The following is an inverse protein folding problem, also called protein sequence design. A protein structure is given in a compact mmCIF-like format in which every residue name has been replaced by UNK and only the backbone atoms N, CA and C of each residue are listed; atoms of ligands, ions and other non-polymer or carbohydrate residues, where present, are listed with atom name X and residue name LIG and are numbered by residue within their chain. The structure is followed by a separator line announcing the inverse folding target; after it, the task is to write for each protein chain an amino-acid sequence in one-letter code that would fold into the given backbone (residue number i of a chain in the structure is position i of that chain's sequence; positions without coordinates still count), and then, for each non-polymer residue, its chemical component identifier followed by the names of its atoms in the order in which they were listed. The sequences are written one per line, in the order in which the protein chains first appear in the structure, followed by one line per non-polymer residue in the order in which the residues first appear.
data_IF_558394283840
#
_entry.id   IF_558394283840
#
_cell.length_a   1.000
_cell.length_b   1.000
_cell.length_c   1.000
_cell.angle_alpha   90.00
_cell.angle_beta   90.00
_cell.angle_gamma   90.00
#
_symmetry.space_group_name_H-M   'P 1'
#
loop_
_entity.id
_entity.type
_entity.pdbx_description
1 polymer ?
#
# COMPACT_ATOMS: atom_id res chain seq x y z
N UNK A 1 -24.69 47.94 23.77
CA UNK A 1 -24.04 49.36 23.64
C UNK A 1 -22.70 49.48 24.63
N UNK A 2 -22.11 50.31 23.95
CA UNK A 2 -20.23 51.24 24.40
C UNK A 2 -19.44 49.89 25.70
N UNK A 3 -18.42 50.14 25.23
CA UNK A 3 -17.22 50.07 25.46
C UNK A 3 -16.45 48.90 26.35
N UNK A 4 -15.06 48.24 25.88
CA UNK A 4 -13.58 48.42 26.06
C UNK A 4 -13.35 47.37 26.37
N UNK A 5 -12.29 47.11 25.60
CA UNK A 5 -11.39 45.95 25.77
C UNK A 5 -10.34 46.08 26.51
N UNK A 6 -10.05 45.31 27.71
CA UNK A 6 -8.91 44.92 28.36
C UNK A 6 -8.10 44.67 27.54
N UNK A 7 -6.87 45.80 27.68
CA UNK A 7 -5.40 45.68 27.24
C UNK A 7 -4.26 44.32 28.50
N UNK A 8 -3.93 43.42 27.74
CA UNK A 8 -2.60 42.97 28.46
C UNK A 8 -1.56 43.82 27.86
N UNK A 9 -1.08 44.44 29.23
CA UNK A 9 0.07 45.52 29.05
C UNK A 9 1.32 44.56 29.30
N UNK A 10 2.37 44.87 28.00
CA UNK A 10 3.35 44.70 27.94
C UNK A 10 4.14 46.00 28.17
N UNK A 11 5.14 46.18 28.73
CA UNK A 11 5.87 47.24 29.73
C UNK A 11 7.32 47.33 28.20
N UNK A 12 7.07 47.93 27.14
CA UNK A 12 8.31 48.38 26.69
C UNK A 12 8.60 49.87 26.49
N UNK A 13 10.03 50.57 26.84
CA UNK A 13 9.96 51.89 27.07
C UNK A 13 10.23 52.87 25.82
N UNK A 14 9.51 54.16 25.72
CA UNK A 14 10.26 54.83 24.40
C UNK A 14 9.65 54.52 23.17
N UNK A 15 8.91 55.05 23.29
CA UNK A 15 8.55 56.12 21.38
C UNK A 15 7.16 55.78 21.08
N UNK A 16 6.72 57.26 20.93
CA UNK A 16 5.00 56.98 20.66
C UNK A 16 5.36 57.20 19.11
N UNK A 17 5.61 55.76 17.99
CA UNK A 17 5.23 56.31 16.76
C UNK A 17 3.86 55.90 16.48
N UNK A 18 3.41 57.30 15.69
CA UNK A 18 2.27 57.75 15.39
C UNK A 18 2.22 57.63 13.89
N UNK A 19 2.13 56.39 13.28
CA UNK A 19 2.38 55.75 11.57
C UNK A 19 1.51 56.85 10.85
N UNK A 20 1.68 57.51 9.77
CA UNK A 20 1.27 58.23 9.43
C UNK A 20 -0.03 57.49 8.41
N UNK A 21 -0.95 58.09 7.88
CA UNK A 21 -1.80 57.28 7.29
C UNK A 21 -0.98 56.79 5.85
N UNK A 22 -0.25 57.02 5.23
CA UNK A 22 0.49 56.34 4.13
C UNK A 22 1.16 55.08 4.81
N UNK A 23 1.71 55.01 5.84
CA UNK A 23 2.45 53.96 6.21
C UNK A 23 1.07 52.88 7.25
N UNK A 24 0.05 53.17 7.43
CA UNK A 24 -1.32 52.17 7.84
C UNK A 24 -1.44 51.44 6.45
N UNK A 25 -1.86 52.39 5.93
CA UNK A 25 -2.07 51.73 4.46
C UNK A 25 -0.89 51.13 3.67
N UNK A 26 0.44 51.07 3.90
CA UNK A 26 1.28 49.93 3.60
C UNK A 26 1.20 48.73 4.30
N UNK A 27 0.77 48.63 5.61
CA UNK A 27 1.28 47.69 6.53
C UNK A 27 -0.24 46.96 6.20
N UNK A 28 -1.76 47.69 5.97
CA UNK A 28 -3.13 47.02 5.47
C UNK A 28 -2.51 46.19 3.90
N UNK A 29 -2.15 47.26 3.13
CA UNK A 29 -1.56 46.37 1.95
C UNK A 29 -0.21 45.15 2.12
N UNK A 30 0.44 45.55 3.26
CA UNK A 30 1.25 44.53 3.04
C UNK A 30 0.46 42.73 3.95
N UNK A 31 -0.80 43.11 4.57
CA UNK A 31 -1.19 42.09 5.41
C UNK A 31 -2.80 41.92 4.46
N UNK A 32 -2.71 42.42 3.49
CA UNK A 32 -4.10 41.94 2.43
C UNK A 32 -3.03 40.59 0.96
N UNK A 33 -1.99 41.23 1.13
CA UNK A 33 -1.21 40.43 0.46
C UNK A 33 -0.62 39.39 0.97
N UNK A 34 -0.33 39.27 1.88
CA UNK A 34 0.32 38.28 2.19
C UNK A 34 -1.22 37.59 2.71
N UNK A 35 -2.64 38.12 3.25
CA UNK A 35 -3.60 36.99 3.50
C UNK A 35 -3.82 36.55 1.72
N UNK A 36 -3.67 37.50 0.07
CA UNK A 36 -4.04 37.03 -0.79
C UNK A 36 -2.89 35.91 -0.84
N UNK A 37 -1.76 35.84 -0.73
CA UNK A 37 -0.74 35.10 -0.87
C UNK A 37 -0.95 33.77 -0.05
N UNK A 38 -1.07 33.53 0.97
CA UNK A 38 -1.76 32.72 1.95
C UNK A 38 -3.11 31.74 1.28
N UNK A 39 -3.78 32.52 0.57
CA UNK A 39 -5.16 31.75 0.17
C UNK A 39 -5.15 31.53 -0.91
N UNK A 40 -3.50 32.26 -1.84
CA UNK A 40 -3.60 31.82 -3.26
C UNK A 40 -2.49 30.76 -3.23
N UNK A 41 -1.68 30.66 -1.85
CA UNK A 41 -0.83 28.91 -1.40
C UNK A 41 -1.89 28.01 -1.00
N UNK A 42 -2.74 28.75 -0.52
CA UNK A 42 -4.08 27.76 -0.46
C UNK A 42 -4.86 27.04 -1.48
N UNK A 43 -5.10 27.75 -2.67
CA UNK A 43 -5.85 27.75 -3.73
C UNK A 43 -4.38 27.13 -4.72
N UNK A 44 -2.99 26.78 -4.63
CA UNK A 44 -2.03 26.17 -5.20
C UNK A 44 -2.02 24.67 -4.78
N UNK A 45 -3.36 23.90 -4.03
CA UNK A 45 -3.81 22.52 -4.43
C UNK A 45 -3.58 22.55 -6.08
N UNK A 46 -2.48 21.55 -6.31
CA UNK A 46 -2.62 20.64 -7.49
C UNK A 46 -4.01 20.15 -7.78
N UNK A 47 -5.15 21.01 -8.69
CA UNK A 47 -6.08 19.78 -8.33
C UNK A 47 -5.93 18.76 -9.72
N UNK A 48 -4.95 18.03 -8.75
CA UNK A 48 -5.10 16.79 -9.36
C UNK A 48 -6.21 16.00 -8.84
N UNK A 49 -7.23 14.98 -9.65
CA UNK A 49 -8.02 14.26 -9.62
C UNK A 49 -7.88 13.18 -8.89
N UNK A 50 -8.68 13.38 -7.63
CA UNK A 50 -8.52 12.18 -6.68
C UNK A 50 -9.73 10.91 -6.86
N UNK A 51 -9.28 9.52 -6.56
CA UNK A 51 -10.01 9.03 -6.76
C UNK A 51 -11.23 9.22 -5.26
N UNK A 52 -12.38 8.73 -6.04
CA UNK A 52 -13.57 9.07 -5.29
C UNK A 52 -14.06 8.55 -3.80
N UNK A 53 -13.31 7.09 -3.71
CA UNK A 53 -13.18 6.94 -2.15
C UNK A 53 -13.21 7.83 -0.92
N UNK A 54 -12.17 8.90 -1.18
CA UNK A 54 -12.60 10.32 -0.27
C UNK A 54 -13.45 10.82 -0.06
N UNK A 55 -14.45 10.34 -1.13
CA UNK A 55 -15.89 11.48 -0.60
C UNK A 55 -16.89 10.04 -0.28
N UNK A 56 -16.74 8.47 0.13
CA UNK A 56 -17.18 7.63 0.53
C UNK A 56 -17.57 7.93 2.56
N UNK A 57 -18.47 7.98 2.63
CA UNK A 57 -18.33 8.81 4.08
C UNK A 57 -18.41 7.38 5.29
N UNK A 58 -18.60 6.00 4.50
CA UNK A 58 -18.75 4.68 5.51
C UNK A 58 -17.27 4.50 5.31
N UNK A 59 -16.47 4.28 4.51
CA UNK A 59 -14.59 4.38 4.21
C UNK A 59 -14.24 5.34 5.47
N UNK A 60 -14.34 6.57 4.97
CA UNK A 60 -14.20 7.74 6.20
C UNK A 60 -13.96 7.47 7.59
N UNK A 61 -15.27 7.09 7.85
CA UNK A 61 -15.52 6.71 9.69
C UNK A 61 -14.95 5.89 10.04
N UNK A 62 -14.70 4.66 8.92
CA UNK A 62 -14.14 3.32 9.31
C UNK A 62 -12.33 3.80 9.99
N UNK A 63 -11.64 4.67 8.95
CA UNK A 63 -10.41 4.49 8.91
C UNK A 63 -10.08 5.73 9.95
N UNK A 64 -10.24 6.96 9.69
CA UNK A 64 -10.11 8.26 9.70
C UNK A 64 -9.25 8.58 11.39
N UNK A 65 -9.79 7.92 12.42
CA UNK A 65 -9.28 7.54 13.44
C UNK A 65 -7.82 6.49 13.85
N UNK A 66 -7.52 5.90 12.94
CA UNK A 66 -6.49 4.82 12.81
C UNK A 66 -5.08 5.42 12.23
N UNK A 67 -4.29 5.27 13.22
CA UNK A 67 -2.77 5.55 13.16
C UNK A 67 -2.01 4.92 12.13
N UNK A 68 -1.71 5.27 11.11
CA UNK A 68 -1.57 5.17 10.17
C UNK A 68 -0.05 4.75 9.51
N UNK A 69 1.01 4.48 10.00
CA UNK A 69 2.42 4.84 9.40
C UNK A 69 2.94 4.35 8.22
N UNK A 70 3.16 5.35 7.48
CA UNK A 70 3.47 5.73 5.90
C UNK A 70 4.72 5.49 5.75
N UNK A 71 5.43 4.54 4.92
CA UNK A 71 7.05 4.31 4.36
C UNK A 71 7.08 4.54 2.93
N UNK A 72 7.98 4.95 2.17
CA UNK A 72 8.48 5.17 1.30
C UNK A 72 9.62 3.83 0.70
N UNK A 73 9.92 2.90 0.78
CA UNK A 73 11.05 1.71 0.55
C UNK A 73 11.43 1.69 -0.58
N UNK A 74 10.48 1.83 -2.14
CA UNK A 74 10.41 1.89 -3.23
C UNK A 74 10.52 3.50 -4.03
N UNK A 75 10.02 3.49 -4.61
CA UNK A 75 9.39 5.16 -5.58
C UNK A 75 8.74 6.24 -4.57
N UNK A 76 8.86 7.68 -4.93
CA UNK A 76 8.07 8.51 -4.08
C UNK A 76 7.08 9.00 -5.12
N UNK A 77 6.80 10.04 -4.45
CA UNK A 77 5.66 10.99 -5.24
C UNK A 77 5.53 12.47 -5.76
N UNK A 78 5.28 12.86 -6.81
CA UNK A 78 5.29 14.44 -6.78
C UNK A 78 5.31 15.46 -5.71
N UNK A 79 6.15 16.31 -5.18
CA UNK A 79 6.37 17.10 -3.71
C UNK A 79 4.30 17.46 -3.51
N UNK A 80 3.77 17.77 -4.71
CA UNK A 80 2.36 18.65 -3.93
C UNK A 80 1.51 17.56 -3.60
N UNK A 81 1.80 16.12 -4.09
CA UNK A 81 0.90 15.03 -3.58
C UNK A 81 1.33 14.67 -2.11
N UNK A 82 2.66 14.69 -2.19
CA UNK A 82 3.30 14.40 -0.75
C UNK A 82 2.68 15.62 0.49
N UNK A 83 2.52 16.92 -0.23
CA UNK A 83 2.54 18.04 0.92
C UNK A 83 0.76 17.59 1.52
N UNK A 84 -0.10 17.32 -0.03
CA UNK A 84 -1.29 16.92 0.49
C UNK A 84 -1.31 15.25 1.32
N UNK A 85 -0.79 14.80 1.42
CA UNK A 85 -1.02 13.41 2.00
C UNK A 85 -0.78 14.28 4.10
N UNK A 86 -0.12 15.00 4.21
CA UNK A 86 0.39 15.70 4.96
C UNK A 86 0.08 17.24 5.43
N UNK A 87 -1.15 17.75 4.44
CA UNK A 87 -1.99 18.50 5.73
C UNK A 87 -3.37 17.97 5.34
N UNK A 88 -3.71 17.16 5.02
CA UNK A 88 -5.13 16.62 4.60
C UNK A 88 -5.49 16.11 6.40
N UNK A 89 -6.65 15.86 6.56
CA UNK A 89 -7.02 15.72 8.04
C UNK A 89 -8.73 14.07 8.00
N UNK A 90 -8.41 13.93 6.67
CA UNK A 90 -9.58 12.72 6.57
C UNK A 90 -8.82 11.42 7.05
N UNK A 91 -7.16 10.97 6.69
CA UNK A 91 -7.17 10.01 7.37
C UNK A 91 -5.48 10.22 8.57
N UNK A 92 -5.74 9.71 9.25
CA UNK A 92 -4.21 9.60 10.47
C UNK A 92 -3.16 9.16 10.35
N UNK A 93 -2.66 9.53 9.02
CA UNK A 93 -1.53 9.57 8.98
C UNK A 93 0.39 10.05 9.39
N UNK A 94 0.90 9.18 9.53
CA UNK A 94 2.43 9.38 10.10
C UNK A 94 2.91 9.57 9.19
N UNK A 95 3.53 10.48 8.63
CA UNK A 95 4.51 10.45 7.06
C UNK A 95 5.72 10.92 8.12
N UNK A 96 7.03 10.24 7.38
CA UNK A 96 8.50 10.88 8.25
C UNK A 96 8.60 11.64 7.67
N UNK A 97 9.34 12.20 8.06
CA UNK A 97 10.45 14.10 8.31
C UNK A 97 10.56 14.33 6.38
N UNK A 98 11.12 13.11 6.12
CA UNK A 98 11.72 12.89 4.60
C UNK A 98 11.29 11.56 3.69
N UNK A 99 10.49 12.22 3.51
CA UNK A 99 9.65 10.58 2.20
C UNK A 99 10.36 10.67 1.10
N UNK A 100 10.53 11.95 0.28
CA UNK A 100 12.01 12.23 -0.86
C UNK A 100 12.87 12.72 -1.24
N UNK A 101 13.63 12.46 -1.67
CA UNK A 101 15.10 13.16 -1.79
C UNK A 101 15.04 13.07 -3.38
N UNK A 102 15.45 14.75 -3.81
CA UNK A 102 15.68 14.71 -4.93
C UNK A 102 17.24 14.63 -5.79
N UNK A 103 17.94 14.38 -5.07
CA UNK A 103 19.42 13.87 -4.92
C UNK A 103 19.24 12.06 -5.72
N UNK A 104 18.11 11.38 -5.77
CA UNK A 104 18.02 9.79 -6.55
C UNK A 104 17.08 10.20 -6.82
N UNK A 105 17.25 9.55 -8.30
CA UNK A 105 16.43 9.36 -9.49
C UNK A 105 15.45 8.29 -9.31
N UNK A 106 15.95 7.31 -9.11
CA UNK A 106 14.88 5.86 -9.14
C UNK A 106 14.26 5.80 -8.10
N UNK A 107 14.47 5.51 -6.50
CA UNK A 107 13.85 5.31 -5.37
C UNK A 107 13.47 6.63 -4.76
N UNK A 108 12.92 6.62 -3.95
CA UNK A 108 12.41 8.01 -2.69
C UNK A 108 13.53 8.71 -2.10
N UNK A 109 14.46 8.09 -1.10
CA UNK A 109 15.40 8.58 -0.58
C UNK A 109 16.61 7.20 -0.72
N UNK A 110 17.80 7.47 0.35
CA UNK A 110 19.06 6.85 0.50
C UNK A 110 18.19 5.38 1.30
N UNK A 111 19.38 4.24 0.85
CA UNK A 111 19.11 3.25 1.69
C UNK A 111 18.84 3.31 2.99
N UNK A 112 19.97 4.00 3.99
CA UNK A 112 19.24 4.40 5.55
C UNK A 112 18.40 4.98 5.78
N UNK A 113 17.60 5.98 4.73
CA UNK A 113 16.36 6.85 5.20
C UNK A 113 15.12 5.70 5.38
N UNK A 114 15.02 5.24 4.31
CA UNK A 114 14.20 4.44 3.50
C UNK A 114 14.38 3.58 4.66
N UNK A 115 15.29 2.61 5.02
CA UNK A 115 15.26 1.57 6.26
C UNK A 115 14.94 2.37 7.80
N UNK A 116 15.32 3.52 8.17
CA UNK A 116 14.59 4.45 9.03
C UNK A 116 13.37 4.32 9.07
N UNK A 117 12.69 4.83 7.87
CA UNK A 117 11.60 4.46 7.78
C UNK A 117 10.55 3.20 7.88
N UNK A 118 10.71 2.31 7.94
CA UNK A 118 10.60 1.44 8.19
C UNK A 118 11.05 0.60 9.52
N UNK A 119 12.18 0.74 10.08
CA UNK A 119 12.23 1.02 11.63
C UNK A 119 11.61 1.68 12.50
N UNK A 120 10.87 2.80 11.90
CA UNK A 120 9.97 3.72 12.62
C UNK A 120 8.66 2.88 12.81
N UNK A 121 7.98 3.02 11.62
CA UNK A 121 6.93 2.24 11.70
C UNK A 121 7.01 0.86 12.22
N UNK A 122 7.52 0.05 12.16
CA UNK A 122 7.53 -1.03 13.24
C UNK A 122 7.63 -0.73 14.42
N UNK A 123 8.45 -0.22 15.09
CA UNK A 123 8.87 0.42 16.31
C UNK A 123 7.50 1.64 17.03
N UNK A 124 6.62 1.76 16.41
CA UNK A 124 5.80 2.87 16.95
C UNK A 124 4.18 2.12 17.34
N UNK A 125 3.45 2.90 17.61
CA UNK A 125 1.92 2.07 18.31
C UNK A 125 1.08 1.84 17.10
N UNK A 126 1.57 2.66 15.54
CA UNK A 126 0.18 2.05 14.55
C UNK A 126 -0.11 0.48 14.30
N UNK A 127 -1.01 0.28 13.86
CA UNK A 127 -1.29 -1.09 13.55
C UNK A 127 -1.05 -1.63 11.99
N UNK A 128 -1.23 -0.49 11.08
CA UNK A 128 -1.07 -0.43 9.77
C UNK A 128 0.50 0.45 9.12
N UNK A 129 1.13 -0.17 8.57
CA UNK A 129 2.02 -0.23 8.13
C UNK A 129 1.15 0.12 6.35
N UNK A 130 1.45 1.57 5.35
CA UNK A 130 0.80 1.49 4.58
C UNK A 130 1.88 2.27 3.27
N UNK A 131 2.66 1.50 2.55
CA UNK A 131 3.43 2.20 1.47
C UNK A 131 3.08 3.21 0.84
N UNK A 132 3.25 4.27 0.22
CA UNK A 132 3.51 5.34 -0.20
C UNK A 132 3.20 4.88 -1.91
N UNK A 133 4.13 4.00 -1.98
CA UNK A 133 4.08 3.54 -3.85
C UNK A 133 5.12 2.20 -3.83
N UNK A 134 4.80 1.79 -4.87
CA UNK A 134 6.14 0.53 -5.20
C UNK A 134 6.87 1.20 -5.93
N UNK A 135 7.62 0.18 -7.08
CA UNK A 135 8.55 1.24 -8.08
C UNK A 135 9.84 0.13 -8.28
N UNK A 136 10.72 0.81 -7.61
CA UNK A 136 11.87 0.02 -6.92
C UNK A 136 12.73 0.63 -5.90
N UNK A 137 13.42 -0.70 -5.72
CA UNK A 137 14.52 -0.55 -4.62
C UNK A 137 14.38 -1.02 -3.51
N UNK A 138 13.18 -1.61 -2.99
CA UNK A 138 12.51 -2.00 -1.71
C UNK A 138 13.84 -3.59 -1.24
N UNK A 139 14.23 -4.22 -2.10
CA UNK A 139 14.92 -5.22 -1.95
C UNK A 139 16.66 -5.20 -1.57
N UNK A 140 17.31 -3.83 -1.53
CA UNK A 140 18.20 -3.22 -1.51
C UNK A 140 17.99 -2.74 0.26
N UNK A 141 17.08 -3.22 0.74
CA UNK A 141 16.66 -2.63 2.27
C UNK A 141 17.13 -4.43 2.89
N UNK A 142 17.15 -5.77 2.44
CA UNK A 142 17.02 -6.28 2.98
C UNK A 142 18.09 -7.23 4.26
N UNK A 143 19.22 -6.47 3.98
CA UNK A 143 20.39 -6.54 4.80
C UNK A 143 20.10 -6.07 6.37
N UNK A 144 19.57 -4.43 5.82
CA UNK A 144 19.34 -3.59 7.33
C UNK A 144 18.07 -4.46 7.84
N UNK A 145 16.92 -5.05 7.29
CA UNK A 145 15.74 -5.30 7.65
C UNK A 145 15.97 -6.30 8.36
N UNK A 146 17.41 -7.38 8.46
CA UNK A 146 17.55 -8.77 8.87
C UNK A 146 18.09 -8.20 10.53
N UNK A 147 18.18 -6.65 10.88
CA UNK A 147 19.14 -6.12 11.95
C UNK A 147 17.51 -5.51 12.70
N UNK A 148 16.72 -6.14 12.11
CA UNK A 148 15.35 -5.54 13.21
C UNK A 148 15.12 -6.64 13.78
N UNK A 149 14.49 -6.79 15.41
CA UNK A 149 13.35 -7.64 16.03
C UNK A 149 12.31 -7.29 15.59
N UNK A 150 11.78 -8.83 15.40
CA UNK A 150 10.32 -8.88 15.27
C UNK A 150 9.37 -8.15 16.19
N UNK A 151 9.07 -6.96 16.13
CA UNK A 151 7.75 -6.13 17.24
C UNK A 151 6.76 -7.52 18.48
N UNK A 152 6.52 -6.74 19.26
CA UNK A 152 5.82 -7.83 19.91
C UNK A 152 4.23 -7.98 19.34
N UNK A 153 3.38 -6.68 18.86
CA UNK A 153 2.64 -6.63 18.25
C UNK A 153 2.91 -7.07 17.17
N UNK A 154 2.02 -8.05 16.53
CA UNK A 154 1.65 -7.76 14.63
C UNK A 154 0.97 -6.98 13.92
N UNK A 155 1.90 -6.29 13.04
CA UNK A 155 0.91 -5.17 12.28
C UNK A 155 0.56 -5.60 10.64
N UNK A 156 0.00 -4.76 10.15
CA UNK A 156 -0.37 -5.06 8.58
C UNK A 156 0.35 -4.48 7.88
N UNK A 157 0.93 -5.09 7.02
CA UNK A 157 1.72 -4.17 5.94
C UNK A 157 1.01 -4.50 4.85
N UNK A 158 1.06 -2.90 3.73
CA UNK A 158 -0.43 -2.76 2.95
C UNK A 158 0.82 -2.14 1.54
N UNK A 159 1.04 -2.97 0.73
CA UNK A 159 1.32 -2.60 -0.72
C UNK A 159 0.84 -3.33 -1.71
N UNK A 160 1.65 -2.68 -2.99
CA UNK A 160 2.00 -3.96 -4.75
C UNK A 160 3.06 -3.66 -4.92
N UNK A 161 3.20 -4.50 -6.42
CA UNK A 161 4.64 -4.13 -6.95
C UNK A 161 5.71 -4.45 -6.77
N UNK A 162 6.79 -3.76 -6.66
CA UNK A 162 8.14 -3.47 -6.17
C UNK A 162 8.35 -4.05 -4.38
N UNK A 163 7.04 -3.50 -3.41
CA UNK A 163 6.77 -4.11 -1.85
C UNK A 163 6.47 -5.24 -1.85
N UNK A 164 6.05 -6.20 -3.50
CA UNK A 164 6.44 -7.93 -3.35
C UNK A 164 7.51 -8.55 -2.16
N UNK A 165 9.06 -7.62 -2.55
CA UNK A 165 10.09 -7.91 -1.53
C UNK A 165 9.78 -8.41 -0.02
N UNK A 166 8.86 -6.81 0.29
CA UNK A 166 8.65 -6.84 1.82
C UNK A 166 7.30 -7.63 2.38
N UNK A 167 6.36 -8.19 1.41
CA UNK A 167 5.86 -8.97 1.97
C UNK A 167 6.46 -10.73 1.91
N UNK A 168 7.33 -11.03 1.04
CA UNK A 168 8.24 -11.99 1.21
C UNK A 168 9.04 -11.94 2.59
N UNK A 169 9.56 -11.03 2.69
CA UNK A 169 10.21 -10.46 3.90
C UNK A 169 9.72 -10.69 5.22
N UNK A 170 8.23 -10.23 5.48
CA UNK A 170 7.24 -10.11 6.21
C UNK A 170 7.15 -11.48 6.40
N UNK A 171 6.38 -12.26 5.67
CA UNK A 171 5.80 -13.20 6.03
C UNK A 171 7.12 -14.50 6.30
N UNK A 172 8.28 -14.80 5.37
CA UNK A 172 9.58 -15.45 5.90
C UNK A 172 9.93 -15.22 7.15
N UNK A 173 10.49 -13.97 7.71
CA UNK A 173 11.04 -13.99 8.92
C UNK A 173 10.02 -13.37 9.74
N UNK A 174 8.63 -12.97 9.93
CA UNK A 174 7.68 -12.93 11.01
C UNK A 174 6.91 -13.60 11.17
N UNK A 175 6.46 -14.35 9.96
CA UNK A 175 4.79 -14.91 10.15
C UNK A 175 3.94 -14.06 9.62
N UNK A 176 3.84 -13.08 9.11
CA UNK A 176 2.95 -12.05 9.08
C UNK A 176 2.23 -12.55 7.92
N UNK A 177 0.94 -11.84 8.44
CA UNK A 177 -0.24 -11.93 6.72
C UNK A 177 -0.21 -10.11 6.67
N UNK A 178 -0.12 -10.02 4.93
CA UNK A 178 0.15 -8.89 4.24
C UNK A 178 -1.08 -8.34 3.38
N UNK A 179 -0.79 -7.05 2.96
CA UNK A 179 -2.33 -7.33 1.96
C UNK A 179 -1.45 -6.30 0.85
N UNK A 180 -1.63 -7.63 -0.21
CA UNK A 180 -1.14 -7.19 -1.74
C UNK A 180 -2.41 -6.24 -2.29
N UNK A 181 -2.29 -4.87 -2.20
CA UNK A 181 -3.09 -4.09 -2.65
C UNK A 181 -2.65 -2.72 -2.49
N UNK A 182 -4.00 -1.59 -3.01
CA UNK A 182 -3.51 -0.04 -3.41
C UNK A 182 -2.88 0.59 -2.14
N UNK A 183 -1.24 1.07 -2.87
CA UNK A 183 -1.32 2.32 -1.99
C UNK A 183 -1.27 3.10 -1.97
N UNK A 184 -0.98 4.21 -0.86
CA UNK A 184 -1.77 5.82 -0.66
C UNK A 184 -1.43 6.48 -2.49
N UNK A 185 -0.65 6.16 -3.09
CA UNK A 185 -0.20 6.47 -4.68
C UNK A 185 -1.63 7.01 -5.69
N UNK A 186 -2.28 5.81 -5.20
CA UNK A 186 -3.74 5.00 -6.21
C UNK A 186 -4.40 5.92 -5.79
N UNK A 187 -4.88 6.75 -4.39
CA UNK A 187 -5.57 8.16 -4.04
C UNK A 187 -5.24 8.76 -5.25
N UNK A 188 -4.45 9.00 -5.67
CA UNK A 188 -4.10 10.44 -6.91
C UNK A 188 -4.67 9.25 -8.12
N UNK A 189 -4.91 8.32 -8.45
CA UNK A 189 -5.62 8.00 -9.36
C UNK A 189 -7.31 7.64 -9.68
N UNK A 190 -7.71 8.44 -10.41
CA UNK A 190 -9.48 8.43 -10.58
C UNK A 190 -9.95 7.14 -11.12
N UNK A 191 -9.05 6.19 -12.00
CA UNK A 191 -9.42 5.55 -12.68
C UNK A 191 -9.34 3.62 -12.01
N UNK A 192 -8.33 4.11 -10.67
CA UNK A 192 -8.79 2.55 -9.92
C UNK A 192 -10.07 2.59 -9.07
N UNK A 193 -10.33 1.65 -9.46
CA UNK A 193 -11.68 1.05 -8.62
C UNK A 193 -11.60 1.51 -7.10
N UNK A 194 -12.62 2.33 -6.67
CA UNK A 194 -12.86 2.64 -4.90
C UNK A 194 -12.79 1.30 -4.10
N UNK A 195 -13.60 0.17 -4.54
CA UNK A 195 -13.11 -0.88 -3.92
C UNK A 195 -11.70 -1.45 -3.50
N UNK A 196 -11.06 -1.42 -4.62
CA UNK A 196 -9.44 -1.56 -4.15
C UNK A 196 -9.37 -1.12 -2.52
N UNK A 197 -9.56 0.18 -2.05
CA UNK A 197 -9.52 0.62 -0.80
C UNK A 197 -10.93 0.54 0.13
N UNK A 198 -11.94 0.43 -0.14
CA UNK A 198 -13.32 0.04 1.39
C UNK A 198 -13.18 -1.59 1.08
N UNK A 199 -12.56 -2.87 0.43
CA UNK A 199 -12.65 -3.67 0.79
C UNK A 199 -11.13 -4.01 2.00
N UNK A 200 -9.96 -3.18 1.54
CA UNK A 200 -8.99 -2.90 2.37
C UNK A 200 -9.52 -2.68 3.99
N UNK A 201 -10.25 -1.24 3.94
CA UNK A 201 -11.06 -1.15 5.22
C UNK A 201 -11.71 -2.36 5.92
N UNK A 202 -12.46 -2.65 5.10
CA UNK A 202 -13.07 -4.23 5.73
C UNK A 202 -12.18 -5.23 6.08
N UNK A 203 -10.90 -5.39 5.30
CA UNK A 203 -10.47 -6.55 6.01
C UNK A 203 -9.47 -6.41 7.52
N UNK A 204 -9.51 -4.69 7.29
CA UNK A 204 -8.64 -4.52 8.19
C UNK A 204 -9.42 -3.70 9.97
N UNK A 205 -10.64 -3.78 9.74
CA UNK A 205 -11.58 -3.32 10.81
C UNK A 205 -12.42 -4.62 11.30
N UNK A 206 -11.62 -5.82 10.58
CA UNK A 206 -11.95 -7.33 11.60
C UNK A 206 -14.05 -7.69 11.33
N UNK A 207 -14.42 -6.77 11.05
CA UNK A 207 -16.08 -6.79 10.62
C UNK A 207 -16.21 -8.21 9.87
N UNK A 208 -15.75 -8.07 8.60
CA UNK A 208 -15.44 -9.20 7.84
C UNK A 208 -14.87 -10.63 8.07
N UNK A 209 -15.21 -11.76 7.93
CA UNK A 209 -14.80 -13.09 8.69
C UNK A 209 -14.16 -14.01 7.29
N UNK A 210 -14.81 -13.26 6.16
CA UNK A 210 -14.89 -13.58 4.81
C UNK A 210 -14.85 -12.79 3.50
N UNK A 211 -13.94 -13.01 2.39
CA UNK A 211 -14.60 -12.09 1.15
C UNK A 211 -14.08 -13.15 0.32
N UNK A 212 -15.39 -12.78 -0.55
CA UNK A 212 -15.08 -13.60 -1.98
C UNK A 212 -15.47 -13.09 -3.19
N UNK A 213 -13.97 -13.53 -3.99
CA UNK A 213 -14.21 -12.72 -5.37
C UNK A 213 -14.91 -13.94 -6.66
N UNK A 214 -15.85 -13.13 -7.21
CA UNK A 214 -15.93 -13.95 -8.65
C UNK A 214 -15.28 -13.75 -9.68
N UNK A 215 -15.53 -14.53 -11.22
CA UNK A 215 -14.91 -14.35 -12.34
C UNK A 215 -13.66 -15.11 -12.33
N UNK A 216 -13.47 -15.61 -11.65
CA UNK A 216 -11.95 -17.00 -11.84
C UNK A 216 -12.00 -17.50 -12.89
N UNK A 217 -11.19 -18.02 -13.98
CA UNK A 217 -10.96 -18.60 -14.90
C UNK A 217 -10.25 -19.43 -15.03
N UNK A 218 -10.37 -20.76 -15.01
CA UNK A 218 -9.48 -22.26 -14.81
C UNK A 218 -8.86 -22.56 -16.52
N UNK A 219 -7.24 -22.38 -16.65
CA UNK A 219 -6.51 -22.01 -17.90
C UNK A 219 -6.25 -23.69 -18.13
N UNK A 220 -5.96 -24.25 -17.34
CA UNK A 220 -5.58 -25.92 -17.76
C UNK A 220 -6.79 -26.91 -17.31
N UNK A 221 -6.52 -27.89 -17.50
CA UNK A 221 -7.11 -29.25 -17.57
C UNK A 221 -7.48 -29.29 -15.72
N UNK A 222 -5.74 -29.70 -15.23
CA UNK A 222 -5.89 -29.90 -13.59
C UNK A 222 -6.72 -28.53 -12.99
N UNK A 223 -6.90 -27.40 -13.96
CA UNK A 223 -7.60 -26.39 -12.85
C UNK A 223 -9.05 -26.48 -13.40
N UNK A 224 -9.50 -27.16 -14.15
CA UNK A 224 -10.83 -27.40 -14.67
C UNK A 224 -11.61 -28.30 -14.17
N UNK A 225 -11.15 -30.09 -13.81
CA UNK A 225 -11.13 -30.60 -13.01
C UNK A 225 -11.05 -30.96 -11.57
N UNK A 226 -9.86 -29.98 -11.16
CA UNK A 226 -10.17 -29.70 -10.05
C UNK A 226 -11.77 -29.51 -8.94
N UNK A 227 -11.82 -30.32 -7.68
CA UNK A 227 -13.11 -29.64 -6.85
C UNK A 227 -12.96 -28.43 -6.23
N UNK A 228 -12.14 -28.17 -5.67
CA UNK A 228 -11.59 -27.06 -4.39
C UNK A 228 -10.11 -27.09 -4.06
N UNK A 229 -9.66 -25.78 -4.51
CA UNK A 229 -7.92 -26.28 -4.49
C UNK A 229 -7.64 -24.98 -3.03
N UNK A 230 -7.39 -25.77 -1.98
CA UNK A 230 -7.52 -24.98 -0.38
C UNK A 230 -5.44 -24.45 -0.38
N UNK A 231 -4.87 -23.46 -0.16
CA UNK A 231 -3.91 -22.92 0.50
C UNK A 231 -3.36 -21.87 1.37
N UNK A 232 -2.47 -21.90 1.71
CA UNK A 232 -1.57 -20.17 2.00
C UNK A 232 -1.36 -19.66 0.73
N UNK A 233 -1.86 -18.24 0.50
CA UNK A 233 -1.49 -17.62 -0.27
C UNK A 233 0.07 -16.90 -0.66
N UNK A 234 0.90 -16.78 -1.58
CA UNK A 234 2.21 -16.31 -1.32
C UNK A 234 2.43 -15.59 -2.53
N UNK A 235 3.18 -14.02 -3.23
CA UNK A 235 3.69 -13.97 -4.22
C UNK A 235 3.17 -12.63 -4.75
N UNK A 236 3.30 -11.91 -5.61
CA UNK A 236 3.05 -10.42 -6.05
C UNK A 236 3.54 -10.18 -7.47
N UNK A 237 4.30 -9.33 -7.51
CA UNK A 237 4.99 -9.00 -8.88
C UNK A 237 5.97 -9.71 -9.51
N UNK A 238 5.40 -10.60 -10.66
CA UNK A 238 6.62 -11.52 -11.65
C UNK A 238 8.28 -11.28 -11.59
N UNK A 239 8.08 -9.87 -11.89
CA UNK A 239 10.02 -9.45 -12.06
C UNK A 239 10.40 -9.84 -10.61
N UNK A 240 9.66 -8.97 -9.22
CA UNK A 240 10.05 -9.11 -8.42
C UNK A 240 10.49 -10.75 -7.40
N UNK A 241 9.74 -11.58 -8.02
CA UNK A 241 9.48 -12.78 -7.50
C UNK A 241 10.82 -13.53 -8.53
N UNK A 242 11.11 -13.56 -9.83
CA UNK A 242 11.81 -13.71 -10.49
C UNK A 242 13.71 -13.22 -9.73
N UNK A 243 13.20 -11.85 -9.68
CA UNK A 243 14.65 -11.67 -8.98
C UNK A 243 14.99 -12.06 -7.65
N UNK A 244 13.90 -12.70 -6.77
CA UNK A 244 14.29 -13.26 -5.27
C UNK A 244 15.17 -14.79 -5.64
N UNK A 245 15.13 -15.24 -6.69
CA UNK A 245 15.68 -16.23 -7.15
C UNK A 245 17.22 -16.42 -7.03
N UNK A 246 17.80 -17.45 -5.84
CA UNK A 246 19.33 -17.44 -5.48
C UNK A 246 19.82 -16.30 -4.42
N UNK A 247 18.67 -15.78 -3.48
CA UNK A 247 18.80 -14.88 -3.03
C UNK A 247 17.70 -15.30 -1.11
N UNK A 248 18.11 -14.65 0.06
CA UNK A 248 17.83 -15.18 1.00
C UNK A 248 16.46 -15.00 1.43
N UNK A 249 16.16 -14.37 0.61
CA UNK A 249 14.24 -14.20 0.48
C UNK A 249 13.27 -14.25 -0.21
N UNK A 250 14.27 -15.73 -1.82
CA UNK A 250 13.69 -16.41 -2.37
C UNK A 250 12.51 -16.70 -1.66
N UNK A 251 11.32 -17.03 -3.02
CA UNK A 251 9.77 -17.16 -2.49
C UNK A 251 9.62 -18.37 -2.46
N UNK A 252 8.97 -18.99 -1.23
CA UNK A 252 8.61 -20.34 -0.54
C UNK A 252 7.22 -20.80 -1.31
N UNK A 253 7.32 -21.25 -2.27
CA UNK A 253 5.69 -22.10 -3.09
C UNK A 253 5.34 -23.23 -2.67
N UNK A 254 6.13 -23.86 -2.19
CA UNK A 254 5.96 -25.18 -1.47
C UNK A 254 4.41 -25.43 -0.50
N UNK A 255 3.60 -26.10 -1.38
CA UNK A 255 2.42 -26.28 -0.38
C UNK A 255 1.66 -25.35 -0.34
N UNK A 256 1.92 -24.05 -1.32
CA UNK A 256 1.06 -22.62 -1.25
C UNK A 256 0.46 -22.50 -2.82
N UNK A 257 -0.43 -21.59 -2.56
CA UNK A 257 -0.70 -20.99 -3.75
C UNK A 257 -0.29 -19.89 -3.99
N UNK A 258 0.25 -19.85 -5.20
CA UNK A 258 1.13 -18.61 -5.70
C UNK A 258 0.53 -17.77 -6.57
N UNK A 259 0.54 -16.55 -6.27
CA UNK A 259 0.33 -15.39 -6.71
C UNK A 259 0.93 -14.80 -7.99
N UNK A 260 0.63 -14.62 -8.98
CA UNK A 260 1.72 -13.48 -9.78
C UNK A 260 0.72 -12.82 -10.60
N UNK A 261 1.20 -11.57 -10.98
CA UNK A 261 0.84 -10.41 -12.19
C UNK A 261 1.75 -9.56 -11.72
N UNK A 262 1.42 -8.45 -12.97
CA UNK A 262 3.08 -7.66 -13.54
C UNK A 262 2.38 -6.70 -14.42
N UNK A 263 2.99 -5.70 -14.67
CA UNK A 263 2.59 -4.18 -15.67
C UNK A 263 4.02 -4.03 -16.05
N UNK A 264 3.31 -3.90 -17.46
CA UNK A 264 4.37 -3.21 -18.75
C UNK A 264 5.57 -4.46 -19.15
N UNK A 265 5.53 -5.27 -19.04
CA UNK A 265 5.76 -6.40 -19.34
C UNK A 265 5.42 -7.10 -20.77
N UNK A 266 6.15 -6.78 -21.62
CA UNK A 266 5.91 -7.61 -22.91
C UNK A 266 5.93 -9.33 -23.15
N UNK A 267 5.21 -9.80 -24.13
CA UNK A 267 4.78 -11.45 -24.04
C UNK A 267 6.33 -12.31 -23.61
N UNK A 268 7.47 -12.31 -24.45
CA UNK A 268 8.41 -12.61 -23.75
C UNK A 268 9.06 -12.39 -22.75
N UNK A 269 9.00 -11.15 -22.32
CA UNK A 269 8.98 -11.42 -20.93
C UNK A 269 8.99 -11.51 -19.88
N UNK A 270 7.29 -12.00 -19.81
CA UNK A 270 6.74 -12.44 -18.97
C UNK A 270 6.64 -14.02 -18.86
N UNK A 271 7.06 -14.86 -20.30
CA UNK A 271 7.33 -15.96 -20.64
C UNK A 271 8.74 -16.28 -20.27
N UNK A 272 9.82 -15.92 -20.08
CA UNK A 272 10.90 -15.93 -19.81
C UNK A 272 10.91 -15.90 -18.30
N UNK A 273 10.18 -15.14 -17.50
CA UNK A 273 10.74 -14.87 -16.13
C UNK A 273 9.45 -15.80 -15.27
N UNK A 274 8.35 -16.79 -16.24
CA UNK A 274 7.68 -17.58 -15.76
C UNK A 274 8.03 -18.97 -16.10
N UNK A 275 9.21 -19.00 -17.37
CA UNK A 275 9.64 -20.34 -17.31
C UNK A 275 11.16 -20.23 -16.56
N UNK A 276 11.29 -18.63 -16.27
CA UNK A 276 12.90 -18.87 -14.66
C UNK A 276 11.89 -19.52 -13.63
N UNK A 277 11.14 -18.95 -13.04
CA UNK A 277 10.30 -19.71 -12.27
C UNK A 277 10.36 -21.14 -12.28
N UNK A 278 9.55 -21.45 -13.31
CA UNK A 278 9.45 -23.03 -13.48
C UNK A 278 11.00 -23.71 -13.28
N UNK A 279 12.00 -23.75 -14.07
CA UNK A 279 13.00 -24.08 -13.57
C UNK A 279 13.75 -24.22 -12.54
N UNK A 280 13.63 -23.22 -12.10
CA UNK A 280 14.04 -22.88 -10.76
C UNK A 280 13.12 -23.41 -10.03
N UNK A 281 11.88 -24.51 -9.86
CA UNK A 281 11.26 -25.51 -9.19
C UNK A 281 10.87 -24.28 -8.26
N UNK A 282 10.19 -23.44 -8.33
CA UNK A 282 9.50 -22.32 -7.46
C UNK A 282 8.00 -23.14 -7.29
N UNK A 283 7.53 -23.60 -8.82
CA UNK A 283 6.17 -24.31 -8.63
C UNK A 283 5.72 -25.63 -8.37
N UNK A 284 7.12 -26.42 -7.92
CA UNK A 284 7.33 -28.03 -7.14
C UNK A 284 6.56 -28.08 -5.89
N UNK A 285 5.29 -28.86 -5.84
CA UNK A 285 4.86 -29.07 -4.47
C UNK A 285 3.76 -27.53 -4.73
N UNK A 286 3.94 -26.86 -5.54
CA UNK A 286 2.61 -25.49 -5.17
C UNK A 286 1.40 -26.14 -5.13
N UNK A 287 0.36 -25.99 -4.60
CA UNK A 287 -1.06 -26.25 -5.05
C UNK A 287 -1.91 -25.50 -6.09
N UNK A 288 -1.25 -24.44 -6.54
CA UNK A 288 -1.98 -23.78 -7.97
C UNK A 288 -0.93 -22.36 -8.20
N UNK A 289 -1.31 -22.23 -9.39
CA UNK A 289 -0.87 -20.64 -9.49
C UNK A 289 -2.16 -20.10 -9.64
N UNK A 290 -2.25 -18.38 -9.09
CA UNK A 290 -2.95 -17.76 -9.44
C UNK A 290 -2.64 -16.55 -10.29
N UNK A 291 -2.89 -16.31 -11.03
CA UNK A 291 -1.96 -15.36 -12.52
C UNK A 291 -2.96 -14.26 -11.58
N UNK A 292 -2.16 -13.04 -11.67
CA UNK A 292 -3.40 -11.47 -11.71
C UNK A 292 -3.47 -10.86 -13.16
N UNK A 293 -3.82 -9.79 -13.20
CA UNK A 293 -3.59 -8.60 -14.19
C UNK A 293 -1.74 -8.43 -14.71
N UNK A 294 -2.36 -8.99 -15.86
CA UNK A 294 -0.83 -8.57 -16.61
C UNK A 294 -0.77 -7.02 -17.62
N UNK A 295 -0.97 -6.03 -16.51
CA UNK A 295 -1.81 -4.95 -17.68
C UNK A 295 -0.84 -3.66 -18.33
N UNK A 296 -1.18 -3.02 -19.04
CA UNK A 296 -0.16 -2.73 -19.81
C UNK A 296 0.94 -3.38 -21.15
N UNK A 297 0.81 -5.17 -20.92
CA UNK A 297 1.29 -5.58 -22.08
C UNK A 297 0.80 -5.82 -23.14
N UNK A 298 1.98 -6.38 -24.47
CA UNK A 298 2.17 -6.11 -26.08
C UNK A 298 0.67 -7.20 -26.17
N UNK A 299 0.12 -7.18 -27.27
CA UNK A 299 -0.87 -8.38 -27.39
C UNK A 299 -0.27 -9.83 -27.24
N UNK A 300 0.85 -9.75 -27.38
CA UNK A 300 1.28 -11.69 -27.37
C UNK A 300 0.99 -12.57 -25.70
N UNK A 301 0.57 -11.29 -24.54
CA UNK A 301 0.65 -11.66 -23.34
C UNK A 301 -0.42 -12.75 -23.24
N UNK A 302 -1.98 -12.49 -23.56
CA UNK A 302 -2.56 -13.78 -23.75
C UNK A 302 -2.44 -15.15 -24.36
N UNK A 303 -1.59 -15.30 -25.16
CA UNK A 303 -0.96 -15.94 -25.95
C UNK A 303 -0.02 -16.76 -25.21
N UNK A 304 0.75 -16.22 -24.36
CA UNK A 304 2.31 -16.51 -23.23
C UNK A 304 1.77 -16.99 -21.76
N UNK A 305 0.08 -16.38 -21.68
CA UNK A 305 -0.26 -16.98 -20.02
C UNK A 305 -0.96 -18.44 -20.84
N UNK A 306 -1.43 -18.52 -21.33
CA UNK A 306 -2.49 -19.91 -22.04
C UNK A 306 -1.25 -20.80 -22.20
N UNK A 307 -0.12 -20.73 -23.37
CA UNK A 307 0.45 -21.64 -22.88
C UNK A 307 1.11 -22.00 -22.07
N UNK A 308 1.91 -20.98 -21.41
CA UNK A 308 2.84 -21.59 -19.94
C UNK A 308 1.73 -22.21 -19.10
N UNK A 309 0.45 -21.99 -18.84
CA UNK A 309 -0.46 -22.76 -18.18
C UNK A 309 -0.82 -24.08 -18.52
N UNK A 310 -0.56 -24.52 -20.08
CA UNK A 310 -0.94 -25.68 -20.81
C UNK A 310 0.52 -26.73 -20.76
N UNK A 311 1.64 -25.97 -20.49
CA UNK A 311 2.68 -27.00 -20.14
C UNK A 311 3.27 -27.34 -18.46
N UNK A 312 2.56 -26.34 -18.01
CA UNK A 312 2.50 -26.78 -16.32
C UNK A 312 1.76 -27.96 -15.51
N UNK A 313 2.47 -28.69 -14.93
CA UNK A 313 1.83 -30.06 -14.48
C UNK A 313 0.85 -29.53 -12.64
N UNK A 314 0.46 -28.16 -12.75
CA UNK A 314 0.14 -27.76 -12.00
C UNK A 314 -1.74 -27.12 -11.98
N UNK A 315 -2.86 -26.98 -11.35
CA UNK A 315 -3.75 -26.43 -11.66
C UNK A 315 -3.23 -24.63 -11.74
N UNK A 316 -3.84 -23.71 -12.82
CA UNK A 316 -3.53 -22.95 -13.12
C UNK A 316 -5.13 -22.01 -13.14
N UNK A 317 -4.91 -20.79 -12.41
CA UNK A 317 -6.47 -20.16 -12.42
C UNK A 317 -5.90 -18.71 -12.85
N UNK A 318 -7.00 -18.00 -13.32
CA UNK A 318 -6.39 -16.39 -13.64
C UNK A 318 -7.80 -15.67 -13.01
N UNK A 319 -7.23 -13.99 -12.56
CA UNK A 319 -8.34 -13.12 -12.62
C UNK A 319 -7.84 -11.79 -12.92
N UNK A 320 -8.57 -10.84 -13.46
CA UNK A 320 -7.96 -9.48 -13.68
C UNK A 320 -8.00 -8.63 -12.55
N UNK A 321 -8.70 -9.45 -10.86
CA UNK A 321 -9.21 -8.27 -10.38
C UNK A 321 -8.12 -7.66 -9.11
N UNK A 322 -6.98 -8.65 -9.44
CA UNK A 322 -5.68 -8.38 -8.62
C UNK A 322 -4.70 -8.06 -9.84
N UNK A 323 -3.91 -6.95 -8.80
CA UNK A 323 -2.63 -6.63 -9.48
C UNK A 323 -2.64 -4.85 -10.01
N UNK A 324 -1.88 -4.43 -11.32
CA UNK A 324 -1.80 -3.10 -11.76
C UNK A 324 -2.79 -2.73 -12.51
N UNK A 325 -3.80 -2.92 -12.73
CA UNK A 325 -4.87 -2.69 -13.10
C UNK A 325 -5.69 -1.64 -12.48
N UNK A 326 -6.84 -1.09 -13.37
CA UNK A 326 -7.88 -0.50 -12.31
C UNK A 326 -8.62 -1.46 -11.03
N UNK A 327 -8.52 -2.46 -11.15
CA UNK A 327 -9.07 -3.60 -10.29
C UNK A 327 -7.54 -4.18 -9.54
N UNK A 328 -7.60 -3.82 -8.27
CA UNK A 328 -6.36 -4.47 -7.35
C UNK A 328 -6.87 -4.59 -6.14
N UNK A 329 -8.12 -5.35 -5.80
CA UNK A 329 -8.88 -5.55 -4.89
C UNK A 329 -7.35 -6.51 -3.66
N UNK A 330 -7.86 -6.37 -2.47
CA UNK A 330 -6.73 -6.62 -1.79
C UNK A 330 -6.73 -8.19 -1.29
N UNK A 331 -5.46 -9.20 -1.46
CA UNK A 331 -5.33 -10.40 -1.10
C UNK A 331 -4.34 -10.39 0.33
N UNK A 332 -4.77 -11.10 1.08
CA UNK A 332 -4.17 -11.33 2.32
C UNK A 332 -3.04 -12.53 2.07
N UNK A 333 -2.03 -12.44 1.87
CA UNK A 333 -1.04 -12.77 1.70
C UNK A 333 -0.86 -13.76 2.91
N UNK A 334 -0.19 -15.09 2.74
CA UNK A 334 -0.06 -15.97 4.44
C UNK A 334 -1.54 -16.12 4.87
N UNK A 335 -2.62 -16.18 4.29
CA UNK A 335 -3.32 -16.43 4.82
C UNK A 335 -4.15 -17.69 3.42
N UNK A 336 -5.19 -18.11 4.12
CA UNK A 336 -5.69 -19.55 3.22
C UNK A 336 -6.89 -19.13 2.11
N UNK A 337 -6.73 -19.66 0.96
CA UNK A 337 -8.00 -19.32 0.42
C UNK A 337 -8.61 -20.61 -0.09
N UNK A 338 -9.53 -20.58 -0.43
CA UNK A 338 -10.11 -21.37 -1.47
C UNK A 338 -9.80 -21.17 -2.90
N UNK A 339 -10.27 -21.81 -3.90
CA UNK A 339 -10.28 -21.18 -5.13
C UNK A 339 -11.41 -22.78 -5.59
N UNK A 340 -12.39 -22.82 -6.05
CA UNK A 340 -13.95 -23.42 -6.84
C UNK A 340 -13.52 -22.93 -7.68
N UNK A 341 -13.15 -23.57 -8.80
CA UNK A 341 -13.53 -23.63 -10.54
C UNK A 341 -14.65 -23.90 -10.95
N UNK A 342 -15.71 -24.90 -10.55
CA UNK A 342 -16.76 -24.88 -10.72
C UNK A 342 -17.99 -23.25 -10.36
N UNK A 343 -17.74 -23.05 -9.06
CA UNK A 343 -18.22 -22.05 -8.87
C UNK A 343 -17.85 -20.34 -9.38
N UNK A 344 -16.49 -20.71 -10.21
CA UNK A 344 -15.29 -19.63 -10.59
C UNK A 344 -15.33 -18.66 -9.49
N UNK A 345 -14.85 -19.54 -7.93
CA UNK A 345 -14.72 -18.03 -7.35
C UNK A 345 -13.44 -18.14 -6.37
N UNK A 346 -13.05 -17.30 -5.96
CA UNK A 346 -12.10 -17.58 -4.81
C UNK A 346 -12.40 -17.04 -3.50
N UNK A 347 -12.63 -17.83 -2.04
CA UNK A 347 -13.02 -17.41 -1.09
C UNK A 347 -11.63 -16.88 -0.19
N UNK A 348 -11.35 -15.81 0.32
CA UNK A 348 -10.21 -15.39 1.18
C UNK A 348 -11.29 -15.69 2.85
N UNK A 349 -10.81 -16.31 3.82
CA UNK A 349 -11.15 -17.03 4.28
C UNK A 349 -10.41 -15.87 5.84
N UNK A 350 -10.60 -15.01 6.54
CA UNK A 350 -10.21 -14.08 6.86
C UNK A 350 -9.87 -14.49 8.34
N UNK A 351 -8.71 -15.01 9.16
CA UNK A 351 -8.49 -15.47 10.13
C UNK A 351 -8.47 -14.39 11.53
N UNK A 352 -8.68 -14.87 12.79
CA UNK A 352 -8.72 -13.78 14.00
C UNK A 352 -7.68 -12.82 14.21
N UNK A 353 -6.48 -12.91 13.13
CA UNK A 353 -5.51 -11.51 12.48
C UNK A 353 -6.24 -10.22 12.71
N UNK A 354 -7.35 -10.52 11.94
CA UNK A 354 -7.65 -9.00 11.92
C UNK A 354 -8.83 -8.63 12.56
N UNK A 355 -8.92 -9.27 13.95
CA UNK A 355 -10.30 -9.01 14.72
C UNK A 355 -9.72 -7.97 15.64
N UNK A 356 -9.80 -6.74 15.39
CA UNK A 356 -9.91 -5.71 16.77
C UNK A 356 -8.14 -5.04 16.00
N UNK A 357 -8.07 -4.94 14.81
CA UNK A 357 -6.79 -4.50 14.70
C UNK A 357 -7.24 -2.66 14.42
N UNK A 358 -8.49 -2.39 13.63
CA UNK A 358 -9.18 -1.34 14.18
C UNK A 358 -9.56 -0.62 15.57
N UNK A 359 -10.00 -1.80 16.36
CA UNK A 359 -10.48 -1.50 17.68
C UNK A 359 -9.69 -0.37 18.60
N UNK A 360 -9.93 0.46 19.16
CA UNK A 360 -9.18 1.21 20.20
C UNK A 360 -8.66 0.43 20.93
N UNK A 361 -6.78 0.75 21.25
CA UNK A 361 -6.17 -0.50 22.37
C UNK A 361 -7.18 -0.09 23.67
N UNK A 362 -7.91 -0.72 24.60
CA UNK A 362 -8.21 -0.75 25.71
C UNK A 362 -7.20 -0.60 26.25
N UNK A 363 -5.98 -0.34 26.33
CA UNK A 363 -5.09 -0.56 27.25
C UNK A 363 -4.99 1.04 28.17
N UNK A 364 -5.58 0.88 29.08
CA UNK A 364 -5.93 2.14 30.04
C UNK A 364 -5.04 3.05 30.54
N UNK A 365 -5.83 4.61 30.33
CA UNK A 365 -5.49 4.61 31.11
C UNK A 365 -5.39 4.50 32.86
N UNK A 366 -4.54 3.61 33.17
CA UNK A 366 -4.38 4.10 34.62
C UNK A 366 -3.76 5.80 34.81
N UNK A 367 -5.06 6.46 35.26
CA UNK A 367 -4.69 7.15 35.98
C UNK A 367 -4.23 6.67 37.09
N UNK A 368 -3.15 7.28 38.02
CA UNK A 368 -2.42 7.46 38.83
C UNK A 368 -3.18 8.36 39.73
N UNK A 369 -3.71 7.77 40.59
CA UNK A 369 -4.66 8.75 41.80
C UNK A 369 -3.43 8.82 42.98
#
# INVERSE_FOLDING_TARGET
MYYNNKHFHFKVWGSKMRLKNKQKIKLFFITVLSFIFISNLNKKNADFKMNNILENKEFIQNIQNIPISVIAPASTLENEKIQYLQNQNILDLKLPKNLSSQLIPFHSNTDEERFDQIKMAINDNSKIIWSLRGGYGSARLYENLLKLKKPNQNKIFIGYSDLTFLHLFFIQNWNWKTIHGSTLSDLFNKEKDPKNFSNIVEIISGNIKEITYTNIEPLNELAKSSQEVFGKLVGGNLEILSSSLGTNWQINGKNKIIFIEDIGAKGYVVDRNLIHLYQAKIFQNAKAILLGSFTNSDENIEFTIKRFANEVNIPVFKSNQFGHGNKNYPLVLNENITISPQKKIITLNLGDDFKNILKPSNDGYMAIR
#
